data_IF_914163880578
#
_entry.id   IF_914163880578
#
_cell.length_a   1.000
_cell.length_b   1.000
_cell.length_c   1.000
_cell.angle_alpha   90.00
_cell.angle_beta   90.00
_cell.angle_gamma   90.00
#
_symmetry.space_group_name_H-M   'P 1'
#
loop_
_entity.id
_entity.type
_entity.pdbx_description
1 polymer ?
#
# COMPACT_ATOMS: atom_id res chain seq x y z
N UNK A 1 -4.28 21.89 29.05
CA UNK A 1 -4.57 21.03 27.97
C UNK A 1 -5.84 22.09 27.21
N UNK A 2 -6.73 22.78 27.34
CA UNK A 2 -7.52 23.38 26.67
C UNK A 2 -7.05 24.65 26.22
N UNK A 3 -5.92 25.83 26.90
CA UNK A 3 -5.82 26.35 26.69
C UNK A 3 -4.98 26.72 25.08
N UNK A 4 -3.93 25.37 25.26
CA UNK A 4 -3.06 25.17 24.64
C UNK A 4 -3.82 24.85 23.04
N UNK A 5 -4.83 24.51 22.79
CA UNK A 5 -5.80 23.78 21.82
C UNK A 5 -6.27 25.42 21.43
N UNK A 6 -6.65 26.10 22.13
CA UNK A 6 -7.17 27.28 22.03
C UNK A 6 -6.58 28.16 21.29
N UNK A 7 -5.36 28.40 21.71
CA UNK A 7 -3.97 29.47 21.39
C UNK A 7 -2.85 28.99 19.90
N UNK A 8 -3.69 27.47 19.75
CA UNK A 8 -2.75 27.17 18.42
C UNK A 8 -2.80 27.80 17.56
N UNK A 9 -1.58 28.45 16.81
CA UNK A 9 -1.27 29.08 15.75
C UNK A 9 -2.02 27.77 14.30
N UNK A 10 -3.43 27.70 13.79
CA UNK A 10 -3.46 27.23 12.30
C UNK A 10 -3.00 27.64 11.33
N UNK A 11 -2.24 27.57 10.41
CA UNK A 11 -1.95 27.54 9.49
C UNK A 11 -2.83 26.72 8.34
N UNK A 12 -3.06 27.50 7.22
CA UNK A 12 -3.57 26.52 5.87
C UNK A 12 -2.79 25.66 5.41
N UNK A 13 -2.98 24.96 5.44
CA UNK A 13 -2.07 24.11 4.27
C UNK A 13 -2.06 24.20 3.11
N UNK A 14 -1.61 23.58 2.14
CA UNK A 14 -1.21 24.48 1.26
C UNK A 14 -2.44 23.83 0.10
N UNK A 15 -2.83 24.39 -0.84
CA UNK A 15 -3.89 23.49 -1.39
C UNK A 15 -3.59 22.63 -2.54
N UNK A 16 -2.51 22.08 -2.51
CA UNK A 16 -1.66 20.93 -3.30
C UNK A 16 -1.16 20.02 -2.73
N UNK A 17 -1.00 19.12 -2.84
CA UNK A 17 -0.08 17.98 -1.88
C UNK A 17 0.88 17.89 -2.88
N UNK A 18 2.15 17.77 -2.84
CA UNK A 18 3.14 17.14 -3.71
C UNK A 18 3.77 15.58 -3.13
N UNK A 19 3.36 14.86 -3.48
CA UNK A 19 4.21 13.64 -3.38
C UNK A 19 5.70 13.29 -3.46
N UNK A 20 6.79 13.24 -2.31
CA UNK A 20 7.77 13.53 -2.80
C UNK A 20 8.40 11.73 -2.60
N UNK A 21 8.18 11.22 -3.74
CA UNK A 21 8.97 9.85 -3.81
C UNK A 21 8.51 8.73 -4.81
N UNK A 22 8.17 7.75 -4.69
CA UNK A 22 7.60 6.51 -5.82
C UNK A 22 5.80 6.80 -5.29
N UNK A 23 5.16 6.28 -6.20
CA UNK A 23 3.86 5.49 -6.07
C UNK A 23 3.71 3.90 -5.76
N UNK A 24 3.14 3.42 -5.11
CA UNK A 24 3.07 2.06 -5.72
C UNK A 24 1.38 2.18 -5.98
N UNK A 25 1.09 1.17 -7.11
CA UNK A 25 0.04 0.64 -7.41
C UNK A 25 -0.21 -1.18 -7.66
N UNK A 26 -1.23 -1.01 -6.88
CA UNK A 26 -1.53 -2.32 -6.46
C UNK A 26 -2.50 -3.11 -7.50
N UNK A 27 -2.05 -3.34 -8.61
CA UNK A 27 -2.76 -3.82 -9.66
C UNK A 27 -2.99 -5.88 -9.71
N UNK A 28 -3.52 -5.91 -10.35
CA UNK A 28 -3.87 -7.02 -10.44
C UNK A 28 -2.59 -7.70 -11.51
N UNK A 29 -1.89 -7.43 -11.45
CA UNK A 29 -0.65 -8.05 -12.70
C UNK A 29 0.71 -8.50 -11.41
N UNK A 30 0.68 -9.93 -11.66
CA UNK A 30 1.63 -9.79 -10.83
C UNK A 30 2.77 -9.40 -10.98
N UNK A 31 3.59 -8.98 -12.72
CA UNK A 31 4.68 -8.69 -13.60
C UNK A 31 4.96 -6.75 -13.06
N UNK A 32 3.50 -6.50 -12.90
CA UNK A 32 3.34 -4.62 -12.96
C UNK A 32 4.04 -4.34 -11.53
N UNK A 33 3.41 -5.49 -10.50
CA UNK A 33 3.69 -5.35 -9.77
C UNK A 33 5.44 -5.60 -9.23
N UNK A 34 5.69 -6.44 -9.28
CA UNK A 34 7.17 -7.23 -9.10
C UNK A 34 8.17 -6.24 -9.92
N UNK A 35 7.68 -5.88 -11.34
CA UNK A 35 8.92 -4.34 -11.41
C UNK A 35 8.81 -3.12 -11.08
N UNK A 36 7.59 -2.66 -9.81
CA UNK A 36 7.69 -1.70 -9.26
C UNK A 36 8.42 -2.32 -8.09
N UNK A 37 8.22 -2.72 -7.30
CA UNK A 37 9.15 -3.35 -6.20
C UNK A 37 10.30 -3.29 -6.39
N UNK A 38 11.02 -4.43 -7.40
CA UNK A 38 12.14 -5.06 -7.20
C UNK A 38 12.57 -4.13 -8.47
N UNK A 39 12.70 -4.01 -9.70
CA UNK A 39 13.04 -2.76 -10.82
C UNK A 39 13.57 -1.75 -10.92
N UNK A 40 12.48 -1.05 -10.10
CA UNK A 40 12.08 0.38 -10.10
C UNK A 40 11.28 1.10 -10.84
N UNK A 41 10.83 -0.02 -11.20
CA UNK A 41 9.72 0.87 -12.22
C UNK A 41 8.51 1.64 -12.08
N UNK A 42 8.20 2.89 -12.15
CA UNK A 42 7.38 3.48 -12.50
C UNK A 42 6.32 3.96 -12.93
N UNK A 43 5.21 2.94 -13.16
CA UNK A 43 3.96 3.35 -14.13
C UNK A 43 3.62 4.88 -14.33
N UNK A 44 3.50 5.34 -15.64
CA UNK A 44 4.42 6.36 -15.96
C UNK A 44 2.37 7.28 -16.66
N UNK A 45 1.69 6.10 -16.97
CA UNK A 45 0.72 6.46 -17.71
C UNK A 45 -0.79 5.60 -16.54
N UNK A 46 -0.68 6.35 -15.17
CA UNK A 46 -1.57 5.70 -14.18
C UNK A 46 -3.19 4.97 -15.28
N UNK A 47 -3.62 5.98 -16.23
CA UNK A 47 -5.00 6.06 -16.09
C UNK A 47 -5.14 4.40 -16.93
N UNK A 48 -4.15 4.32 -17.96
CA UNK A 48 -3.99 2.94 -18.90
C UNK A 48 -4.54 1.85 -17.80
N UNK A 49 -3.91 2.21 -16.47
CA UNK A 49 -4.17 0.50 -16.18
C UNK A 49 -5.30 0.86 -14.54
N UNK A 50 -6.44 1.47 -14.61
CA UNK A 50 -7.50 1.87 -13.77
C UNK A 50 -8.38 0.18 -13.44
N UNK A 51 -8.31 -0.02 -14.56
CA UNK A 51 -9.40 -1.43 -14.58
C UNK A 51 -8.57 -2.57 -14.48
N UNK A 52 -6.96 -2.15 -13.91
CA UNK A 52 -6.30 -3.45 -13.42
C UNK A 52 -5.98 -2.82 -11.72
N UNK A 53 -6.36 -2.02 -11.11
CA UNK A 53 -6.29 -1.18 -9.97
C UNK A 53 -7.03 -2.63 -9.07
N UNK A 54 -6.53 -3.10 -7.79
CA UNK A 54 -6.92 -4.31 -7.32
C UNK A 54 -7.87 -3.81 -6.20
N UNK A 55 -9.20 -4.11 -6.92
CA UNK A 55 -10.58 -3.92 -5.60
C UNK A 55 -10.98 -4.58 -4.59
N UNK A 56 -11.20 -4.56 -3.73
CA UNK A 56 -11.51 -5.32 -2.72
C UNK A 56 -10.38 -5.83 -1.51
N UNK A 57 -9.03 -5.25 -1.66
CA UNK A 57 -8.23 -5.81 -0.76
C UNK A 57 -7.99 -5.88 0.60
N UNK A 58 -8.17 -6.63 1.10
CA UNK A 58 -8.23 -7.28 2.37
C UNK A 58 -7.59 -6.90 3.22
N UNK A 59 -8.08 -6.86 4.81
CA UNK A 59 -6.69 -7.06 5.91
C UNK A 59 -6.46 -7.77 5.76
N UNK A 60 -6.54 -9.35 5.82
CA UNK A 60 -5.75 -10.51 5.37
C UNK A 60 -4.74 -10.34 4.10
N UNK A 61 -5.26 -9.63 3.59
CA UNK A 61 -4.09 -9.23 1.84
C UNK A 61 -2.78 -7.88 2.29
N UNK A 62 -3.48 -6.99 3.40
CA UNK A 62 -2.96 -5.97 3.79
C UNK A 62 -1.53 -6.51 4.72
N UNK A 63 -2.15 -7.14 5.81
CA UNK A 63 -0.95 -8.17 6.96
C UNK A 63 -1.68 -9.13 7.23
N UNK A 64 -1.28 -10.26 6.45
CA UNK A 64 -2.08 -11.63 6.96
C UNK A 64 -1.56 -11.80 8.48
N UNK A 65 -3.07 -12.77 8.85
CA UNK A 65 -2.53 -12.80 10.34
C UNK A 65 -1.72 -13.62 11.77
N UNK A 66 -0.68 -13.83 10.77
CA UNK A 66 0.41 -14.16 11.47
C UNK A 66 1.45 -13.44 11.61
N UNK A 67 1.15 -12.05 11.12
CA UNK A 67 1.96 -10.48 11.66
C UNK A 67 1.20 -10.05 12.23
N UNK A 68 0.14 -10.39 12.78
CA UNK A 68 -0.17 -9.49 13.70
C UNK A 68 0.19 -9.81 15.18
N UNK A 69 1.75 -10.79 15.59
CA UNK A 69 2.06 -10.47 16.71
C UNK A 69 3.64 -9.75 16.60
N UNK A 70 3.54 -8.67 15.57
CA UNK A 70 4.42 -7.64 15.59
C UNK A 70 3.75 -6.38 15.98
N UNK A 71 4.26 -5.45 17.14
CA UNK A 71 3.48 -4.19 17.73
C UNK A 71 5.07 -3.32 17.32
N UNK A 72 6.14 -3.32 16.70
CA UNK A 72 7.07 -2.22 16.66
C UNK A 72 7.26 -2.04 15.39
N UNK A 73 8.25 -1.31 14.83
CA UNK A 73 8.39 -1.02 13.90
C UNK A 73 8.65 -1.82 12.73
N UNK A 74 8.75 -3.35 12.79
CA UNK A 74 8.75 -4.58 12.03
C UNK A 74 7.86 -4.72 11.21
N UNK A 75 6.36 -4.27 11.79
CA UNK A 75 5.02 -4.48 10.96
C UNK A 75 5.17 -3.55 9.59
N UNK A 76 5.84 -2.51 9.73
CA UNK A 76 6.09 -1.60 8.14
C UNK A 76 7.14 -2.48 7.07
N UNK A 77 7.73 -4.20 7.90
CA UNK A 77 8.31 -5.31 6.47
C UNK A 77 7.61 -5.70 5.48
N UNK A 78 6.28 -5.66 6.41
CA UNK A 78 4.78 -6.97 5.67
C UNK A 78 3.89 -6.05 5.30
N UNK A 79 3.53 -4.92 5.13
CA UNK A 79 2.75 -4.77 3.87
C UNK A 79 2.43 -5.40 2.62
N UNK A 80 0.73 -5.53 2.82
CA UNK A 80 0.48 -6.47 1.36
C UNK A 80 1.68 -7.86 0.95
N UNK A 81 2.11 -8.70 2.09
CA UNK A 81 2.73 -9.84 2.09
C UNK A 81 1.18 -10.92 1.79
N UNK A 82 0.10 -10.60 1.89
CA UNK A 82 -1.08 -11.77 1.26
C UNK A 82 -1.45 -11.34 -0.13
N UNK A 83 -1.21 -10.24 -0.51
CA UNK A 83 -2.09 -9.33 -1.76
C UNK A 83 -1.76 -10.44 -2.68
N UNK A 84 -2.83 -10.56 -3.35
CA UNK A 84 -3.10 -11.87 -4.71
C UNK A 84 -3.18 -10.66 -5.71
N UNK A 85 -2.64 -11.23 -6.60
CA UNK A 85 -2.55 -10.54 -8.09
C UNK A 85 -2.52 -11.75 -8.72
N UNK A 86 -3.32 -11.40 -10.06
CA UNK A 86 -3.33 -12.35 -11.14
C UNK A 86 -1.96 -12.71 -12.05
N UNK A 87 -1.52 -13.65 -12.43
CA UNK A 87 -0.05 -13.14 -13.66
C UNK A 87 -0.92 -13.56 -15.39
N UNK A 88 -0.72 -12.23 -15.96
CA UNK A 88 -2.01 -12.20 -17.25
C UNK A 88 -1.14 -13.06 -18.32
N UNK A 89 -0.08 -13.75 -18.45
CA UNK A 89 0.78 -15.01 -18.97
C UNK A 89 0.39 -16.44 -19.07
N UNK A 90 0.10 -16.57 -17.74
CA UNK A 90 -0.54 -18.04 -17.31
C UNK A 90 -1.88 -17.82 -16.90
N UNK A 91 -2.24 -16.92 -16.23
CA UNK A 91 -3.79 -16.60 -15.63
C UNK A 91 -3.62 -17.07 -14.41
N UNK A 92 -2.58 -17.68 -13.65
CA UNK A 92 -2.46 -18.07 -12.59
C UNK A 92 -2.43 -17.05 -11.43
N UNK A 93 -2.91 -17.50 -9.96
CA UNK A 93 -3.08 -16.57 -9.32
C UNK A 93 -1.44 -16.67 -8.58
N UNK A 94 -1.03 -15.00 -8.19
CA UNK A 94 0.49 -14.81 -6.93
C UNK A 94 0.29 -13.64 -6.23
N UNK A 95 1.20 -13.93 -5.64
CA UNK A 95 1.78 -12.76 -4.48
C UNK A 95 2.91 -12.73 -4.87
N UNK A 96 3.13 -11.36 -5.40
CA UNK A 96 4.41 -10.90 -5.80
C UNK A 96 5.21 -10.20 -4.70
N UNK A 97 4.43 -9.95 -3.76
CA UNK A 97 4.66 -9.02 -2.61
C UNK A 97 5.95 -9.86 -1.57
N UNK A 98 7.50 -9.41 -1.74
CA UNK A 98 8.31 -10.26 -0.56
C UNK A 98 8.20 -9.25 1.15
N UNK A 99 8.69 -9.71 1.80
CA UNK A 99 9.10 -8.64 2.98
C UNK A 99 10.03 -7.80 2.45
N UNK A 100 9.59 -6.92 3.15
CA UNK A 100 10.90 -5.52 2.84
C UNK A 100 10.68 -5.14 1.56
N UNK A 101 9.71 -5.40 0.89
CA UNK A 101 9.70 -5.16 -0.97
C UNK A 101 9.36 -3.40 -0.63
N UNK A 102 8.30 -3.15 -0.23
CA UNK A 102 7.56 -2.11 0.16
C UNK A 102 8.17 -0.93 0.49
N UNK A 103 8.80 -1.45 2.03
CA UNK A 103 9.91 -0.73 2.78
C UNK A 103 11.43 0.08 1.83
N UNK A 104 11.57 -1.22 0.90
CA UNK A 104 12.84 -0.80 -0.08
C UNK A 104 12.54 -0.29 -1.16
N UNK A 105 11.26 -0.44 -1.90
CA UNK A 105 10.95 0.63 -2.74
C UNK A 105 10.32 2.23 -2.99
N UNK A 106 11.06 2.58 -1.87
CA UNK A 106 11.27 4.35 -1.77
C UNK A 106 9.36 4.78 -2.24
N UNK A 107 8.48 4.14 -1.68
CA UNK A 107 7.36 4.40 -1.86
C UNK A 107 6.97 5.14 -0.83
N UNK A 108 5.96 6.25 -1.22
CA UNK A 108 5.09 7.21 -0.29
C UNK A 108 3.81 7.28 -0.03
N UNK A 109 3.25 6.65 -1.09
CA UNK A 109 1.73 6.40 -1.01
C UNK A 109 1.58 5.01 -2.04
N UNK A 110 0.07 4.34 -1.85
CA UNK A 110 -0.20 3.27 -2.41
C UNK A 110 -1.83 3.57 -3.73
N UNK A 111 -1.72 3.09 -4.67
CA UNK A 111 -3.03 3.50 -5.18
C UNK A 111 -3.67 2.30 -5.53
N UNK A 112 -4.87 1.91 -4.77
CA UNK A 112 -5.56 0.41 -4.88
C UNK A 112 -6.77 0.65 -5.55
N UNK A 113 -7.60 -0.06 -5.83
CA UNK A 113 -9.24 -0.01 -6.31
C UNK A 113 -10.02 0.55 -5.48
N UNK A 114 -11.12 -0.12 -5.34
CA UNK A 114 -12.37 0.23 -4.26
C UNK A 114 -12.11 -0.64 -3.10
N UNK A 115 -12.99 -0.27 -2.55
CA UNK A 115 -13.18 -1.16 -0.67
C UNK A 115 -11.66 -1.82 -0.14
N UNK A 116 -10.88 -1.32 -0.17
CA UNK A 116 -9.38 -1.28 0.60
C UNK A 116 -9.87 -1.74 1.80
N UNK A 117 -8.99 -2.83 2.29
CA UNK A 117 -9.14 -2.69 4.23
C UNK A 117 -10.52 -3.52 4.19
N UNK A 118 -10.93 -4.04 3.61
CA UNK A 118 -12.27 -4.96 3.81
C UNK A 118 -11.94 -6.37 4.60
N UNK A 119 -12.53 -7.08 5.64
CA UNK A 119 -12.72 -7.79 6.67
C UNK A 119 -13.01 -8.26 7.83
N UNK A 120 -12.25 -8.64 8.72
CA UNK A 120 -12.10 -8.54 10.45
C UNK A 120 -11.24 -7.23 10.47
N UNK A 121 -11.60 -6.68 11.19
CA UNK A 121 -11.10 -5.52 11.88
C UNK A 121 -9.45 -5.80 12.47
N UNK A 122 -8.20 -5.32 11.85
CA UNK A 122 -6.96 -4.86 11.99
C UNK A 122 -6.61 -4.15 12.12
N UNK A 123 -5.96 -3.71 13.42
CA UNK A 123 -5.22 -2.19 13.86
C UNK A 123 -4.02 -1.82 13.34
N UNK A 124 -3.57 -3.78 12.93
CA UNK A 124 -2.06 -4.09 12.67
C UNK A 124 -1.91 -3.19 11.02
N UNK A 125 -2.85 -3.53 10.09
CA UNK A 125 -3.03 -3.21 8.91
C UNK A 125 -2.49 -1.40 8.58
N UNK A 126 -3.35 -0.82 8.89
CA UNK A 126 -2.87 0.55 9.10
C UNK A 126 -1.41 0.99 9.54
N UNK A 127 -0.60 0.18 10.32
CA UNK A 127 0.37 0.37 11.25
C UNK A 127 1.56 -0.10 10.35
N UNK A 128 1.49 -1.12 9.27
CA UNK A 128 2.25 -1.76 8.55
C UNK A 128 2.12 -0.67 7.65
N UNK A 129 1.26 -0.19 6.85
CA UNK A 129 1.17 0.74 5.99
C UNK A 129 2.29 2.21 6.30
N UNK A 130 2.27 2.52 7.30
CA UNK A 130 3.22 3.43 7.49
C UNK A 130 4.91 3.74 7.59
#
# INVERSE_FOLDING_TARGET
>A
MIEDLLNRHIEKRPENLKFEGRILYLLDDAELVRGQLYEGINIQHPHDYISLLRDQISTDEITPAYICFFYDETLGDFPYLGLRTTNQATNETEYPVERNAVRNGGFVCSVAGKRRGKGSSREASPYAEL
#
